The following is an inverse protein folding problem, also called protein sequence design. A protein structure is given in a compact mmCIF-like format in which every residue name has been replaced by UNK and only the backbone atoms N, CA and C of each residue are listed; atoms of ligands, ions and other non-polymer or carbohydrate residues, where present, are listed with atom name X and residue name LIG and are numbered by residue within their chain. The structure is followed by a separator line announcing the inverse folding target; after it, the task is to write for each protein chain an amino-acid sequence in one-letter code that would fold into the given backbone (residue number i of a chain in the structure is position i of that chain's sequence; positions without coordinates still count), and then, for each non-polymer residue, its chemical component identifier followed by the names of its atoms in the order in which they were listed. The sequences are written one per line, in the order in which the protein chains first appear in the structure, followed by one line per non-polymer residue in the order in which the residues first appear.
data_IF_926601869890
#
_entry.id   IF_926601869890
#
_cell.length_a   1.000
_cell.length_b   1.000
_cell.length_c   1.000
_cell.angle_alpha   90.00
_cell.angle_beta   90.00
_cell.angle_gamma   90.00
#
_symmetry.space_group_name_H-M   'P 1'
#
loop_
_entity.id
_entity.type
_entity.pdbx_description
1 polymer ?
#
# COMPACT_ATOMS: atom_id res chain seq x y z
N UNK A 1 -9.21 -2.29 -6.73
CA UNK A 1 -7.71 -1.77 -7.28
C UNK A 1 -6.75 -2.65 -7.54
N UNK A 2 -6.77 -4.20 -6.60
CA UNK A 2 -5.53 -4.75 -6.73
C UNK A 2 -5.77 -5.75 -8.33
N UNK A 3 -7.30 -5.77 -8.22
CA UNK A 3 -8.16 -6.56 -9.67
C UNK A 3 -8.04 -5.53 -10.56
N UNK A 4 -8.01 -4.23 -10.71
CA UNK A 4 -8.01 -3.46 -11.74
C UNK A 4 -6.65 -3.01 -12.51
N UNK A 5 -6.01 -3.19 -11.30
CA UNK A 5 -4.13 -3.69 -11.98
C UNK A 5 -4.16 -4.86 -12.55
N UNK A 6 -4.62 -5.74 -12.21
CA UNK A 6 -4.43 -7.18 -12.92
C UNK A 6 -4.95 -7.28 -14.17
N UNK A 7 -6.32 -6.28 -14.47
CA UNK A 7 -7.25 -6.22 -15.77
C UNK A 7 -5.84 -5.75 -16.46
N UNK A 8 -5.37 -4.51 -16.04
CA UNK A 8 -4.58 -3.76 -16.69
C UNK A 8 -3.36 -4.46 -17.05
N UNK A 9 -2.88 -5.16 -16.14
CA UNK A 9 -1.45 -6.31 -16.54
C UNK A 9 -1.87 -7.73 -17.36
N UNK A 10 -3.10 -7.83 -17.78
CA UNK A 10 -3.25 -8.44 -18.75
C UNK A 10 -3.64 -8.01 -20.15
N UNK A 11 -4.16 -6.81 -19.55
CA UNK A 11 -4.39 -6.00 -21.01
C UNK A 11 -2.70 -5.66 -21.54
N UNK A 12 -2.15 -5.17 -20.85
CA UNK A 12 -0.63 -5.11 -21.24
C UNK A 12 0.15 -6.40 -21.98
N UNK A 13 -0.43 -7.44 -21.56
CA UNK A 13 -0.09 -8.88 -21.85
C UNK A 13 1.58 -9.28 -20.85
N UNK A 14 1.75 -8.70 -19.46
CA UNK A 14 2.44 -8.54 -18.94
C UNK A 14 1.95 -9.95 -17.71
N UNK A 15 1.78 -11.15 -18.29
CA UNK A 15 1.65 -12.50 -17.96
C UNK A 15 2.13 -12.95 -17.78
N UNK A 16 3.94 -13.52 -17.72
CA UNK A 16 4.47 -14.29 -18.13
C UNK A 16 4.97 -14.40 -16.56
N UNK A 17 5.39 -15.36 -16.00
CA UNK A 17 6.44 -16.10 -14.90
C UNK A 17 7.61 -14.98 -14.45
N UNK A 18 7.40 -14.26 -13.16
CA UNK A 18 8.44 -13.70 -12.76
C UNK A 18 8.90 -12.71 -13.59
N UNK A 19 8.15 -12.02 -14.21
CA UNK A 19 8.03 -10.31 -15.22
C UNK A 19 7.76 -9.73 -14.57
N UNK A 20 7.57 -9.36 -13.09
CA UNK A 20 6.55 -8.34 -12.58
C UNK A 20 7.60 -7.54 -11.58
N UNK A 21 8.18 -6.63 -11.37
CA UNK A 21 9.11 -6.08 -10.51
C UNK A 21 7.91 -4.82 -9.81
N UNK A 22 7.72 -4.92 -8.69
CA UNK A 22 6.48 -3.80 -7.92
C UNK A 22 7.12 -3.01 -6.86
N UNK A 23 6.92 -2.21 -6.98
CA UNK A 23 7.00 -1.10 -5.74
C UNK A 23 5.97 -0.43 -5.33
N UNK A 24 5.40 -0.66 -4.31
CA UNK A 24 4.57 -0.46 -3.61
C UNK A 24 4.76 0.99 -2.45
N UNK A 25 4.03 2.14 -2.90
CA UNK A 25 4.35 3.23 -1.85
C UNK A 25 2.89 3.50 -0.80
N UNK A 26 3.20 3.88 0.40
CA UNK A 26 2.41 4.39 1.46
C UNK A 26 0.86 3.04 0.64
N UNK A 27 -0.49 4.15 0.66
CA UNK A 27 -1.74 2.90 0.36
C UNK A 27 -1.52 1.90 -1.22
N UNK A 28 -0.44 2.02 -1.83
CA UNK A 28 -0.31 1.55 -2.70
C UNK A 28 0.89 0.45 -2.39
N UNK A 29 1.28 0.16 -1.05
CA UNK A 29 2.23 -1.01 -0.65
C UNK A 29 0.69 -1.79 -0.36
N UNK A 30 0.02 -1.29 0.33
CA UNK A 30 -1.42 -2.42 0.65
C UNK A 30 -1.58 -2.70 -0.78
N UNK A 31 -2.39 -2.03 -1.95
CA UNK A 31 -2.52 -2.90 -2.99
C UNK A 31 -2.12 -3.63 -3.82
N UNK A 32 -0.81 -3.90 -3.71
CA UNK A 32 0.51 -4.42 -4.19
C UNK A 32 0.48 -5.78 -3.38
N UNK A 33 0.43 -6.19 -1.95
CA UNK A 33 -0.02 -7.41 -1.33
C UNK A 33 -0.72 -8.09 -1.84
N UNK A 34 -2.21 -7.30 -1.85
CA UNK A 34 -3.61 -7.85 -2.53
C UNK A 34 -2.84 -8.09 -3.94
N UNK A 35 -2.30 -7.35 -4.58
CA UNK A 35 -2.08 -8.24 -5.87
C UNK A 35 -1.15 -9.16 -5.84
N UNK A 36 0.02 -9.45 -4.88
CA UNK A 36 1.08 -10.56 -4.84
C UNK A 36 0.12 -11.37 -4.71
N UNK A 37 -1.16 -11.67 -3.51
CA UNK A 37 -1.66 -12.98 -3.53
C UNK A 37 -2.50 -13.45 -4.05
N UNK A 38 -2.65 -12.16 -5.51
CA UNK A 38 -3.64 -12.60 -6.40
C UNK A 38 -2.54 -13.72 -7.86
N UNK A 39 -1.24 -12.56 -7.77
CA UNK A 39 -0.56 -13.02 -9.23
C UNK A 39 0.71 -13.59 -8.36
N UNK A 40 1.16 -14.69 -7.27
CA UNK A 40 2.22 -15.00 -7.03
C UNK A 40 3.37 -15.25 -8.10
N UNK A 41 3.09 -16.37 -8.58
CA UNK A 41 4.11 -16.86 -9.77
C UNK A 41 4.69 -15.71 -10.78
N UNK A 42 3.81 -14.57 -11.03
CA UNK A 42 3.93 -13.14 -12.00
C UNK A 42 4.98 -12.37 -10.92
N UNK A 43 4.96 -12.11 -9.82
CA UNK A 43 5.62 -11.17 -9.56
C UNK A 43 7.63 -12.00 -9.08
N UNK A 44 8.38 -11.25 -9.57
CA UNK A 44 9.41 -11.37 -9.31
C UNK A 44 10.65 -11.01 -8.16
N UNK A 45 10.17 -9.67 -8.10
CA UNK A 45 10.15 -8.49 -6.64
C UNK A 45 8.79 -7.66 -6.43
N UNK A 46 9.17 -7.29 -4.82
CA UNK A 46 8.21 -7.07 -4.51
C UNK A 46 8.87 -5.98 -3.15
N UNK A 47 8.87 -4.45 -3.56
CA UNK A 47 9.50 -3.85 -2.54
C UNK A 47 8.08 -3.04 -1.93
N UNK A 48 7.90 -2.81 -0.47
CA UNK A 48 6.94 -2.06 0.64
C UNK A 48 7.67 -1.12 1.16
N UNK A 49 6.82 0.17 0.64
CA UNK A 49 7.85 1.46 1.46
C UNK A 49 6.44 2.23 2.59
N UNK A 50 6.70 2.19 3.32
CA UNK A 50 5.61 3.15 4.04
C UNK A 50 4.37 3.08 4.35
N UNK A 51 4.81 1.26 4.24
CA UNK A 51 2.97 1.06 4.28
C UNK A 51 2.80 -0.43 5.15
N UNK A 52 1.44 -0.87 5.47
CA UNK A 52 1.63 -1.66 6.33
C UNK A 52 0.54 -2.68 5.29
N UNK A 53 0.26 -3.86 6.02
CA UNK A 53 -0.79 -5.17 5.57
C UNK A 53 -2.01 -4.86 6.15
N UNK A 54 -2.52 -4.53 6.83
CA UNK A 54 -3.42 -3.86 7.58
C UNK A 54 -3.33 -2.13 8.51
N UNK A 55 -3.73 -1.30 8.41
CA UNK A 55 -4.25 -0.10 8.79
C UNK A 55 -5.01 -0.26 9.84
N UNK A 56 -5.35 -0.36 11.18
CA UNK A 56 -6.07 -0.27 12.07
C UNK A 56 -6.37 1.22 13.24
N UNK A 57 -7.04 1.83 13.53
CA UNK A 57 -7.32 2.62 13.95
C UNK A 57 -7.03 2.24 15.58
N UNK A 58 -5.56 2.44 16.31
CA UNK A 58 -5.90 2.04 17.68
C UNK A 58 -6.32 3.10 18.30
N UNK A 59 -6.31 4.32 18.21
CA UNK A 59 -6.96 5.32 19.38
C UNK A 59 -8.45 5.58 19.46
N UNK A 60 -8.75 5.90 20.12
CA UNK A 60 -10.35 6.00 20.61
C UNK A 60 -11.11 7.55 19.86
N UNK A 61 -11.66 7.70 19.61
CA UNK A 61 -12.09 8.84 18.44
C UNK A 61 -12.11 10.25 18.83
N UNK A 62 -12.11 10.33 20.47
CA UNK A 62 -11.61 11.73 20.98
C UNK A 62 -10.09 12.06 21.03
N UNK A 63 -9.30 10.77 21.43
CA UNK A 63 -7.76 10.62 21.00
C UNK A 63 -7.24 11.30 19.37
N UNK A 64 -7.92 10.86 18.41
CA UNK A 64 -7.77 10.33 16.92
C UNK A 64 -7.99 12.48 16.71
N UNK A 65 -9.00 12.42 17.38
CA UNK A 65 -9.31 14.08 16.89
C UNK A 65 -8.37 15.23 17.54
N UNK A 66 -7.97 14.89 18.41
CA UNK A 66 -6.67 15.51 19.15
C UNK A 66 -5.69 15.50 18.72
N UNK A 67 -5.39 14.14 18.02
CA UNK A 67 -3.78 13.86 17.09
C UNK A 67 -4.14 14.77 16.25
N UNK A 68 -5.39 14.79 15.27
CA UNK A 68 -5.48 15.58 14.04
C UNK A 68 -5.24 16.95 14.20
N UNK A 69 -5.91 17.45 15.19
CA UNK A 69 -5.54 19.29 15.82
C UNK A 69 -4.03 19.18 16.34
N UNK A 70 -3.48 18.55 16.78
CA UNK A 70 -2.36 18.62 16.83
C UNK A 70 -1.44 18.81 15.64
N UNK A 71 -1.83 18.41 14.55
CA UNK A 71 -0.79 18.45 13.53
C UNK A 71 -0.66 19.35 12.58
N UNK A 72 -2.10 20.40 13.00
CA UNK A 72 -1.82 21.94 12.55
C UNK A 72 -1.39 22.62 13.43
N UNK A 73 -0.93 22.34 14.89
CA UNK A 73 0.14 23.12 15.80
C UNK A 73 1.56 22.98 15.38
N UNK A 74 2.08 24.10 15.26
CA UNK A 74 3.68 23.89 14.94
C UNK A 74 4.30 23.74 16.32
N UNK A 75 4.85 22.13 16.27
CA UNK A 75 6.19 22.21 17.34
C UNK A 75 6.83 23.14 17.64
N UNK A 76 7.32 23.37 18.46
CA UNK A 76 8.58 24.05 18.68
C UNK A 76 9.44 23.51 18.83
N UNK A 77 10.96 23.38 17.83
CA UNK A 77 11.96 22.69 18.59
C UNK A 77 12.52 22.85 19.40
N UNK A 78 13.06 21.24 19.75
CA UNK A 78 14.26 21.49 21.22
C UNK A 78 15.37 22.57 21.05
#
# INVERSE_FOLDING_TARGET
MAHDLLELLNHLNWTSPHQLNITGVSMGGMIAQELALLIPTRINSLNLISTAACIENTTSFLENLWNRINMFIPKSRP
#
